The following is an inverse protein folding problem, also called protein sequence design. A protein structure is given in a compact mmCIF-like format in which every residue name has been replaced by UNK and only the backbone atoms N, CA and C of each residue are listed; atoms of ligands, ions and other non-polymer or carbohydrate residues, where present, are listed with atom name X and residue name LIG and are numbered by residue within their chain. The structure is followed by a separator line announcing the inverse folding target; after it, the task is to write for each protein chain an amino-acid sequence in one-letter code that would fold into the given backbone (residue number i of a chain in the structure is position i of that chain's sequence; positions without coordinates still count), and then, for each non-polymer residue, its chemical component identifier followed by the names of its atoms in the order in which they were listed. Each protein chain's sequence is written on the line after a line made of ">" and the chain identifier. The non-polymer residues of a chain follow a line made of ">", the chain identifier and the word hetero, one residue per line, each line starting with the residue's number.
data_IF_420875222553
#
_entry.id   IF_420875222553
#
_cell.length_a   1.000
_cell.length_b   1.000
_cell.length_c   1.000
_cell.angle_alpha   90.00
_cell.angle_beta   90.00
_cell.angle_gamma   90.00
#
_symmetry.space_group_name_H-M   'P 1'
#
loop_
_entity.id
_entity.type
_entity.pdbx_description
1 polymer ?
#
# COMPACT_ATOMS: atom_id res chain seq x y z
N UNK A 1 -5.04 -74.82 -4.84
CA UNK A 1 -4.03 -74.16 -4.23
C UNK A 1 -3.15 -72.99 -5.10
N UNK A 2 -2.92 -72.84 -6.41
CA UNK A 2 -2.13 -72.32 -7.44
C UNK A 2 -2.84 -71.04 -7.75
N UNK A 3 -4.52 -71.19 -7.49
CA UNK A 3 -5.35 -69.64 -8.10
C UNK A 3 -5.23 -69.13 -7.30
N UNK A 4 -5.69 -69.35 -5.76
CA UNK A 4 -4.99 -68.81 -4.68
C UNK A 4 -4.48 -67.72 -4.46
N UNK A 5 -2.76 -68.14 -4.80
CA UNK A 5 -1.59 -67.84 -4.90
C UNK A 5 -1.31 -66.25 -5.88
N UNK A 6 -2.21 -66.73 -7.46
CA UNK A 6 -2.08 -65.28 -8.24
C UNK A 6 -3.14 -64.17 -7.83
N UNK A 7 -4.23 -64.75 -7.46
CA UNK A 7 -5.26 -63.78 -7.01
C UNK A 7 -4.72 -62.68 -5.93
N UNK A 8 -4.22 -63.27 -4.92
CA UNK A 8 -3.34 -62.59 -3.67
C UNK A 8 -1.95 -61.66 -4.74
N UNK A 9 -1.25 -62.07 -5.26
CA UNK A 9 -0.33 -61.58 -5.76
C UNK A 9 -0.60 -60.17 -6.86
N UNK A 10 -1.54 -60.59 -7.68
CA UNK A 10 -2.18 -59.97 -7.95
C UNK A 10 -2.98 -58.77 -7.53
N UNK A 11 -3.88 -58.57 -6.25
CA UNK A 11 -4.22 -58.07 -5.26
C UNK A 11 -3.04 -57.26 -4.48
N UNK A 12 -1.78 -57.78 -3.77
CA UNK A 12 -0.79 -56.78 -3.45
C UNK A 12 0.06 -55.77 -4.61
N UNK A 13 0.14 -56.53 -5.80
CA UNK A 13 0.27 -55.91 -6.70
C UNK A 13 -0.40 -54.42 -7.10
N UNK A 14 -1.68 -54.64 -7.38
CA UNK A 14 -3.14 -53.50 -7.41
C UNK A 14 -2.41 -52.41 -6.27
N UNK A 15 -2.88 -52.93 -4.98
CA UNK A 15 -2.50 -51.96 -4.07
C UNK A 15 -1.41 -51.40 -3.81
N UNK A 16 -0.08 -51.93 -3.75
CA UNK A 16 1.13 -51.27 -4.54
C UNK A 16 0.76 -50.50 -5.15
N UNK A 17 0.68 -50.39 -6.72
CA UNK A 17 -0.11 -49.55 -7.77
C UNK A 17 -0.49 -48.21 -7.33
N UNK A 18 -1.75 -48.63 -6.46
CA UNK A 18 -2.13 -47.35 -5.44
C UNK A 18 -1.79 -46.95 -4.44
N UNK A 19 -0.77 -46.93 -4.26
CA UNK A 19 -0.53 -46.47 -2.99
C UNK A 19 0.90 -45.87 -3.44
N UNK A 20 1.30 -46.06 -4.30
CA UNK A 20 2.81 -45.25 -5.25
C UNK A 20 2.12 -44.08 -6.07
N UNK A 21 0.84 -44.45 -6.82
CA UNK A 21 0.05 -43.44 -7.53
C UNK A 21 -0.48 -42.38 -6.45
N UNK A 22 -1.08 -42.69 -5.45
CA UNK A 22 -1.45 -41.61 -4.01
C UNK A 22 -0.53 -41.29 -3.74
N UNK A 23 0.55 -41.61 -3.18
CA UNK A 23 2.52 -40.90 -2.84
C UNK A 23 2.66 -40.08 -3.58
N UNK A 24 2.92 -40.26 -4.89
CA UNK A 24 3.11 -39.04 -6.38
C UNK A 24 2.17 -38.34 -6.17
N UNK A 25 0.99 -38.35 -6.26
CA UNK A 25 -0.14 -37.15 -6.12
C UNK A 25 -0.29 -36.44 -5.19
N UNK A 26 -0.04 -37.22 -3.42
CA UNK A 26 0.77 -36.28 -2.27
C UNK A 26 1.72 -35.28 -3.02
N UNK A 27 2.96 -35.78 -3.07
CA UNK A 27 4.04 -35.22 -3.11
C UNK A 27 3.73 -34.27 -4.17
N UNK A 28 3.02 -34.38 -5.63
CA UNK A 28 3.17 -33.05 -6.27
C UNK A 28 2.13 -31.96 -6.16
N UNK A 29 1.26 -32.51 -5.07
CA UNK A 29 0.36 -31.36 -4.77
C UNK A 29 1.17 -30.88 -3.34
N UNK A 30 2.02 -31.63 -3.18
CA UNK A 30 2.56 -30.30 -1.91
C UNK A 30 3.49 -29.71 -2.61
N UNK A 31 4.13 -29.94 -3.60
CA UNK A 31 5.29 -29.23 -4.53
C UNK A 31 4.47 -28.19 -5.31
N UNK A 32 3.28 -28.50 -5.87
CA UNK A 32 2.60 -27.56 -6.56
C UNK A 32 2.18 -26.52 -5.53
N UNK A 33 1.72 -26.99 -4.35
CA UNK A 33 0.70 -26.15 -3.38
C UNK A 33 2.20 -24.94 -2.85
N UNK A 34 3.42 -25.58 -2.68
CA UNK A 34 4.33 -24.64 -1.90
C UNK A 34 4.95 -23.96 -2.79
N UNK A 35 4.86 -23.72 -4.45
CA UNK A 35 5.32 -23.39 -5.67
C UNK A 35 4.61 -21.94 -5.73
N UNK A 36 3.01 -22.42 -5.61
CA UNK A 36 2.32 -21.09 -5.98
C UNK A 36 2.08 -20.36 -4.83
N UNK A 37 2.43 -21.14 -3.66
CA UNK A 37 2.42 -20.05 -2.30
C UNK A 37 3.76 -18.89 -2.19
N UNK A 38 5.07 -19.60 -2.98
CA UNK A 38 6.15 -18.96 -2.90
C UNK A 38 6.18 -17.86 -4.04
N UNK A 39 5.29 -18.00 -5.48
CA UNK A 39 5.22 -17.23 -6.31
C UNK A 39 3.95 -16.18 -5.81
N UNK A 40 2.73 -16.70 -5.76
CA UNK A 40 2.08 -15.37 -4.76
C UNK A 40 2.59 -14.65 -3.36
N UNK A 41 3.56 -15.08 -3.04
CA UNK A 41 4.21 -13.94 -1.70
C UNK A 41 5.42 -12.86 -2.43
N UNK A 42 6.17 -13.57 -3.42
CA UNK A 42 7.08 -13.23 -4.20
C UNK A 42 6.19 -11.84 -5.29
N UNK A 43 5.47 -12.46 -5.94
CA UNK A 43 4.63 -11.05 -6.34
C UNK A 43 3.22 -10.27 -5.58
N UNK A 44 3.16 -10.77 -4.31
CA UNK A 44 2.50 -9.80 -3.59
C UNK A 44 3.93 -8.69 -2.84
N UNK A 45 4.95 -9.06 -3.10
CA UNK A 45 6.06 -8.28 -2.21
C UNK A 45 6.17 -6.97 -3.38
N UNK A 46 6.31 -7.56 -4.81
CA UNK A 46 6.29 -6.57 -6.12
C UNK A 46 5.20 -5.80 -5.85
N UNK A 47 3.91 -6.33 -5.85
CA UNK A 47 2.83 -5.15 -5.86
C UNK A 47 2.93 -3.99 -4.45
N UNK A 48 3.02 -4.47 -3.27
CA UNK A 48 3.68 -3.62 -2.19
C UNK A 48 5.07 -2.80 -2.44
N UNK A 49 5.60 -3.09 -3.13
CA UNK A 49 7.01 -2.14 -3.64
C UNK A 49 6.46 -1.01 -4.78
N UNK A 50 5.61 -1.83 -5.45
CA UNK A 50 4.67 -1.14 -6.38
C UNK A 50 4.01 -0.15 -5.90
N UNK A 51 3.39 -0.34 -5.00
CA UNK A 51 2.44 0.64 -4.33
C UNK A 51 2.74 1.77 -3.53
N UNK A 52 4.26 1.08 -3.15
CA UNK A 52 5.29 2.00 -2.18
C UNK A 52 5.99 3.37 -3.12
N UNK A 53 6.29 2.80 -4.51
CA UNK A 53 6.81 3.71 -5.44
C UNK A 53 5.61 4.29 -5.50
N UNK A 54 4.61 3.82 -6.03
CA UNK A 54 3.45 4.97 -6.90
C UNK A 54 2.92 6.35 -5.83
N UNK A 55 3.15 6.06 -4.06
CA UNK A 55 3.03 6.73 -3.57
C UNK A 55 4.04 7.93 -3.34
N UNK A 56 4.98 7.10 -2.78
CA UNK A 56 6.67 7.81 -3.22
C UNK A 56 6.65 9.31 -4.28
N UNK A 57 5.78 8.97 -5.43
CA UNK A 57 6.13 9.80 -6.95
C UNK A 57 5.39 10.74 -5.97
N UNK A 58 3.85 10.61 -5.14
CA UNK A 58 2.99 11.09 -5.22
C UNK A 58 3.31 12.14 -4.12
N UNK A 59 3.82 12.03 -3.09
CA UNK A 59 4.90 12.37 -1.92
C UNK A 59 6.17 12.99 -2.22
N UNK A 60 6.25 12.88 -3.31
CA UNK A 60 7.39 14.06 -4.27
C UNK A 60 7.35 15.29 -4.50
N UNK A 61 5.70 15.31 -5.18
CA UNK A 61 4.79 16.41 -5.57
C UNK A 61 4.78 17.53 -4.33
N UNK A 62 4.19 16.67 -2.90
CA UNK A 62 3.81 17.06 -2.37
C UNK A 62 4.99 18.15 -1.77
N UNK A 63 6.01 17.47 -1.40
CA UNK A 63 7.27 18.39 -0.88
C UNK A 63 7.64 19.31 -1.98
N UNK A 64 7.84 19.27 -2.82
CA UNK A 64 8.21 20.53 -4.00
C UNK A 64 6.58 21.54 -3.74
N UNK A 65 5.97 21.03 -4.13
CA UNK A 65 4.35 21.89 -3.65
C UNK A 65 4.60 22.85 -2.55
N UNK A 66 5.40 22.41 -0.96
CA UNK A 66 5.61 22.69 0.26
C UNK A 66 6.82 24.02 0.04
N UNK A 67 7.55 23.31 -0.54
CA UNK A 67 8.67 24.01 -0.81
C UNK A 67 8.45 25.18 -1.77
N UNK A 68 7.10 25.54 -2.65
CA UNK A 68 6.95 26.67 -3.67
C UNK A 68 6.10 27.28 -2.89
N UNK A 69 4.96 27.04 -1.63
CA UNK A 69 3.97 27.60 -0.75
C UNK A 69 4.83 28.16 -0.23
N UNK A 70 6.10 27.78 0.24
CA UNK A 70 7.48 28.57 1.58
C UNK A 70 7.63 29.63 1.02
N UNK A 71 7.88 29.51 -0.13
CA UNK A 71 8.90 30.85 -1.00
C UNK A 71 7.36 31.88 -1.81
N UNK A 72 6.28 31.57 -1.68
CA UNK A 72 5.51 31.96 -2.36
C UNK A 72 5.01 33.61 -1.69
N UNK A 73 4.82 34.87 -2.42
CA UNK A 73 4.62 36.01 -2.02
C UNK A 73 3.65 36.17 -2.43
N UNK A 74 2.27 35.74 -1.22
CA UNK A 74 0.92 35.80 -2.14
C UNK A 74 0.52 37.33 -2.11
N UNK A 75 1.23 38.47 -2.34
CA UNK A 75 0.53 39.88 -3.17
C UNK A 75 1.38 39.73 -4.30
N UNK A 76 1.66 38.74 -4.86
CA UNK A 76 1.77 38.44 -6.37
C UNK A 76 1.00 37.92 -7.22
N UNK A 77 0.15 37.94 -7.85
CA UNK A 77 -1.01 37.25 -7.84
C UNK A 77 -0.39 36.12 -8.99
N UNK A 78 0.54 36.25 -10.09
CA UNK A 78 1.04 36.11 -11.53
C UNK A 78 1.97 34.50 -10.44
N UNK A 79 2.28 34.85 -9.33
CA UNK A 79 3.65 33.30 -8.63
C UNK A 79 2.06 32.73 -8.31
N UNK A 80 0.90 32.67 -7.89
CA UNK A 80 0.53 31.38 -7.49
C UNK A 80 0.14 31.19 -9.15
N UNK A 81 -0.01 31.44 -10.01
CA UNK A 81 -0.53 31.09 -11.39
C UNK A 81 0.30 30.28 -12.03
N UNK A 82 1.97 30.73 -11.72
CA UNK A 82 3.19 29.59 -12.07
C UNK A 82 3.05 28.68 -11.11
N UNK A 83 2.63 28.78 -9.90
CA UNK A 83 2.64 27.60 -9.17
C UNK A 83 1.56 26.52 -9.35
N UNK A 84 0.54 26.87 -9.81
CA UNK A 84 -0.59 26.07 -10.35
C UNK A 84 -0.20 25.47 -11.43
N UNK A 85 0.63 25.94 -12.77
CA UNK A 85 0.76 25.73 -13.84
C UNK A 85 1.89 24.83 -13.50
N UNK A 86 2.58 24.70 -12.92
CA UNK A 86 3.57 23.65 -12.82
C UNK A 86 3.04 22.26 -11.99
N UNK A 87 2.14 22.67 -10.83
CA UNK A 87 1.73 21.40 -10.19
C UNK A 87 0.60 20.91 -11.63
N UNK A 88 0.20 21.10 -12.09
CA UNK A 88 -1.17 20.92 -13.26
C UNK A 88 0.11 19.86 -14.20
N UNK A 89 0.90 20.64 -14.89
CA UNK A 89 2.18 19.67 -15.86
C UNK A 89 2.79 18.80 -14.85
N UNK A 90 2.56 18.58 -13.96
CA UNK A 90 3.46 17.94 -13.01
C UNK A 90 2.65 16.28 -12.71
N UNK A 91 1.09 17.17 -12.14
CA UNK A 91 0.06 16.02 -11.89
C UNK A 91 0.03 15.10 -13.71
N UNK A 92 0.02 16.04 -14.37
CA UNK A 92 -0.54 15.18 -15.35
C UNK A 92 0.70 14.16 -16.01
N UNK A 93 1.97 14.33 -15.92
CA UNK A 93 2.57 13.16 -16.14
C UNK A 93 2.79 12.01 -15.04
N UNK A 94 2.07 11.97 -14.21
CA UNK A 94 1.61 10.72 -13.12
C UNK A 94 0.03 9.82 -13.34
N UNK A 95 0.43 8.95 -13.77
CA UNK A 95 -0.97 8.06 -14.29
C UNK A 95 -2.00 8.16 -12.59
N UNK A 96 -0.73 7.96 -11.43
CA UNK A 96 -1.41 7.56 -10.39
C UNK A 96 -2.13 8.72 -9.58
N UNK A 97 -1.65 10.13 -10.41
CA UNK A 97 -2.35 11.80 -9.49
C UNK A 97 -3.29 11.83 -10.01
N UNK A 98 -4.72 11.93 -9.29
CA UNK A 98 -6.08 12.36 -10.01
C UNK A 98 -5.81 14.08 -9.81
N UNK A 99 -4.95 14.64 -9.18
CA UNK A 99 -4.63 15.92 -8.52
C UNK A 99 -3.93 16.28 -7.42
N UNK A 100 -3.53 17.61 -7.36
CA UNK A 100 -2.72 18.17 -6.31
C UNK A 100 -3.53 19.22 -5.99
N UNK A 101 -3.37 19.69 -4.46
CA UNK A 101 -4.27 21.02 -4.05
C UNK A 101 -3.36 20.93 -2.87
N UNK A 102 -3.44 22.81 -2.28
CA UNK A 102 -2.67 23.40 -1.07
C UNK A 102 -4.17 23.92 -0.32
N UNK A 103 -4.14 23.54 1.39
CA UNK A 103 -5.27 24.39 2.14
C UNK A 103 -4.08 25.26 2.92
N UNK A 104 -4.89 26.20 3.45
CA UNK A 104 -3.84 26.79 4.30
C UNK A 104 -4.36 26.38 5.88
N UNK A 105 -4.02 27.58 6.88
CA UNK A 105 -3.72 27.15 8.29
C UNK A 105 -5.21 26.74 8.67
N UNK A 106 -6.08 27.02 7.96
CA UNK A 106 -7.75 26.53 8.18
C UNK A 106 -8.18 25.75 7.66
N UNK A 107 -7.32 25.13 6.99
CA UNK A 107 -8.12 24.06 6.06
C UNK A 107 -9.04 24.27 4.81
N UNK A 108 -8.67 25.79 4.29
CA UNK A 108 -9.19 26.63 3.43
C UNK A 108 -8.97 26.32 1.52
N UNK A 109 -9.13 26.23 0.65
CA UNK A 109 -8.17 26.01 -0.63
C UNK A 109 -7.95 27.20 -0.81
N UNK A 110 -6.46 27.04 -0.81
CA UNK A 110 -5.61 28.01 -1.33
C UNK A 110 -5.06 27.86 -2.56
N UNK A 111 -4.49 27.17 -3.37
CA UNK A 111 -4.27 26.37 -4.87
C UNK A 111 -5.21 24.97 -5.13
N UNK A 112 -5.34 25.14 -6.58
CA UNK A 112 -5.56 23.98 -7.08
C UNK A 112 -4.98 23.60 -8.49
N UNK A 113 -4.38 22.09 -8.51
CA UNK A 113 -3.49 22.02 -9.67
C UNK A 113 -4.64 21.73 -10.96
N UNK A 114 -6.08 21.98 -10.38
CA UNK A 114 -6.84 21.59 -11.77
C UNK A 114 -7.89 23.23 -12.46
N UNK A 115 -7.34 23.96 -11.56
CA UNK A 115 -8.15 25.69 -11.86
C UNK A 115 -7.12 26.64 -11.27
N UNK A 116 -7.45 27.75 -11.79
CA UNK A 116 -7.03 28.94 -11.29
C UNK A 116 -7.48 30.17 -11.55
N UNK A 117 -8.14 31.30 -10.73
CA UNK A 117 -8.18 31.22 -9.45
C UNK A 117 -9.09 29.63 -8.97
N UNK A 118 -8.69 29.42 -7.73
CA UNK A 118 -9.93 27.59 -7.26
C UNK A 118 -11.35 28.54 -6.78
N UNK A 119 -11.80 27.76 -6.87
CA UNK A 119 -13.34 28.51 -6.32
C UNK A 119 -13.19 27.84 -4.73
N UNK A 120 -13.72 29.14 -3.94
CA UNK A 120 -13.13 29.16 -2.55
C UNK A 120 -14.33 28.30 -1.72
N UNK A 121 -13.34 26.73 -0.98
CA UNK A 121 -14.00 25.31 -0.84
C UNK A 121 -12.85 25.56 0.55
N UNK A 122 -14.15 25.11 2.08
CA UNK A 122 -13.57 24.76 2.72
C UNK A 122 -13.26 23.34 2.94
N UNK A 123 -12.26 22.95 3.34
CA UNK A 123 -12.23 21.56 3.58
C UNK A 123 -11.78 20.92 5.22
N UNK A 124 -11.63 21.78 5.79
CA UNK A 124 -11.40 21.36 7.32
C UNK A 124 -11.55 20.74 7.83
N UNK A 125 -13.02 19.75 7.37
CA UNK A 125 -13.33 18.58 7.87
C UNK A 125 -13.53 17.30 7.23
N UNK A 126 -12.21 17.30 5.97
CA UNK A 126 -11.99 16.40 5.25
C UNK A 126 -10.53 15.59 6.44
N UNK A 127 -10.75 14.78 6.18
CA UNK A 127 -9.58 13.62 6.60
C UNK A 127 -8.24 13.79 7.01
N UNK A 128 -8.05 14.26 5.64
CA UNK A 128 -6.73 14.60 5.58
C UNK A 128 -6.09 16.00 5.93
N UNK A 129 -7.14 16.41 6.35
CA UNK A 129 -7.15 18.24 6.89
C UNK A 129 -7.43 17.92 8.47
N UNK A 130 -7.81 17.53 8.97
CA UNK A 130 -8.26 17.18 10.35
C UNK A 130 -6.75 16.28 11.05
N UNK A 131 -6.15 15.74 10.21
CA UNK A 131 -5.39 15.03 10.63
C UNK A 131 -3.78 15.69 10.95
N UNK A 132 -4.29 16.72 10.13
CA UNK A 132 -2.65 17.95 10.60
C UNK A 132 -3.31 19.07 11.09
N UNK A 133 -4.18 19.61 11.36
CA UNK A 133 -5.02 20.31 11.83
C UNK A 133 -5.14 19.92 13.37
N UNK A 134 -5.34 19.06 13.69
CA UNK A 134 -5.45 18.51 14.92
C UNK A 134 -4.48 17.85 15.81
N UNK A 135 -2.89 17.64 15.56
CA UNK A 135 -2.04 18.22 16.06
C UNK A 135 -1.22 19.10 16.86
N UNK A 136 -1.15 19.07 17.81
CA UNK A 136 -1.16 20.26 18.67
C UNK A 136 0.58 20.21 19.35
N UNK A 137 0.40 18.56 19.64
CA UNK A 137 1.87 17.66 20.23
C UNK A 137 2.67 16.74 19.44
N UNK A 138 3.55 16.46 19.46
CA UNK A 138 4.68 15.89 19.15
C UNK A 138 5.13 16.01 17.96
N UNK A 139 5.93 15.16 17.10
CA UNK A 139 6.31 15.41 16.14
C UNK A 139 5.16 14.93 14.60
N UNK A 140 4.71 15.59 13.78
CA UNK A 140 3.53 15.72 12.84
C UNK A 140 3.99 14.61 12.08
N UNK A 141 3.04 13.72 11.65
CA UNK A 141 3.51 12.61 10.43
C UNK A 141 3.76 12.87 9.69
N UNK A 142 4.92 12.89 9.30
CA UNK A 142 5.85 13.36 7.90
C UNK A 142 4.98 13.27 6.71
N UNK A 143 4.19 11.79 6.46
CA UNK A 143 3.00 11.44 5.27
C UNK A 143 1.79 11.25 5.93
N UNK A 144 0.80 11.97 5.99
CA UNK A 144 -0.45 10.96 5.99
C UNK A 144 -1.54 10.38 4.93
N UNK A 145 -1.67 9.34 5.03
CA UNK A 145 -2.73 8.51 4.36
C UNK A 145 -4.11 8.26 4.46
N UNK A 146 -4.88 9.67 3.94
CA UNK A 146 -6.27 9.21 4.35
C UNK A 146 -7.05 8.09 3.49
N UNK A 147 -8.23 8.44 4.19
CA UNK A 147 -10.05 7.37 3.25
C UNK A 147 -10.02 7.15 2.38
N UNK A 148 -10.24 6.32 1.51
CA UNK A 148 -10.85 6.20 0.19
C UNK A 148 -11.94 7.18 0.09
N UNK A 149 -11.81 8.05 -0.95
CA UNK A 149 -12.85 9.21 -1.47
C UNK A 149 -13.55 8.50 -2.86
N UNK A 150 -15.33 7.54 -2.73
CA UNK A 150 -15.70 7.82 -3.95
C UNK A 150 -15.64 8.58 -5.25
N UNK A 151 -15.58 8.00 -6.32
CA UNK A 151 -16.54 9.37 -7.36
C UNK A 151 -17.56 9.68 -7.00
N UNK A 152 -17.71 11.29 -7.18
CA UNK A 152 -18.89 11.45 -6.95
C UNK A 152 -18.99 13.53 -7.72
N UNK A 153 -19.81 14.27 -7.15
CA UNK A 153 -19.78 15.97 -7.45
C UNK A 153 -17.52 16.23 -7.44
N UNK A 154 -17.54 16.18 -8.39
CA UNK A 154 -15.86 17.42 -8.53
C UNK A 154 -15.17 15.69 -8.86
N UNK A 155 -14.94 14.73 -8.32
CA UNK A 155 -13.79 13.77 -8.16
C UNK A 155 -14.89 12.66 -9.39
N UNK A 156 -14.30 12.61 -10.45
CA UNK A 156 -14.25 11.87 -11.63
C UNK A 156 -14.06 10.42 -11.35
N UNK A 157 -12.96 9.95 -10.45
CA UNK A 157 -12.30 8.73 -10.51
C UNK A 157 -12.51 8.35 -8.92
N UNK A 158 -12.79 7.83 -8.03
CA UNK A 158 -12.34 6.86 -6.83
C UNK A 158 -10.86 6.99 -6.42
N UNK A 159 -10.54 7.50 -5.70
CA UNK A 159 -9.09 8.28 -5.14
C UNK A 159 -9.12 7.95 -3.72
N UNK A 160 -7.90 7.72 -3.10
CA UNK A 160 -7.57 7.92 -1.59
C UNK A 160 -6.44 8.96 -1.65
N UNK A 161 -6.55 10.08 -0.89
CA UNK A 161 -5.58 11.48 -0.15
C UNK A 161 -4.38 10.83 0.08
N UNK A 162 -2.99 11.74 0.00
CA UNK A 162 -1.88 11.34 0.72
C UNK A 162 -1.72 12.64 0.70
N UNK A 163 -1.35 13.51 2.20
CA UNK A 163 -1.10 14.36 2.62
C UNK A 163 0.54 14.91 3.82
N UNK A 164 0.86 16.43 3.54
CA UNK A 164 1.90 17.17 4.29
C UNK A 164 1.64 18.09 4.72
N UNK A 165 2.00 18.42 5.75
CA UNK A 165 2.15 20.03 6.56
C UNK A 165 3.53 20.60 6.34
N UNK A 166 2.86 21.58 6.08
CA UNK A 166 4.41 23.13 6.28
C UNK A 166 3.90 23.61 7.65
N UNK A 167 5.28 23.72 8.17
CA UNK A 167 5.01 24.41 9.84
C UNK A 167 6.46 25.13 9.71
N UNK A 168 6.25 26.27 10.30
CA UNK A 168 7.53 26.82 10.98
C UNK A 168 8.15 26.50 11.90
N UNK A 169 8.97 27.20 12.24
CA UNK A 169 10.03 26.94 13.47
C UNK A 169 9.63 26.35 14.75
N UNK A 170 8.54 27.57 14.76
CA UNK A 170 7.28 27.17 16.55
C UNK A 170 6.72 25.72 15.80
N UNK A 171 6.19 25.32 14.91
CA UNK A 171 5.86 24.56 14.78
C UNK A 171 4.05 24.42 14.47
N UNK A 172 4.24 26.25 14.34
CA UNK A 172 2.72 26.21 13.97
C UNK A 172 2.41 26.01 12.31
N UNK A 173 1.26 25.35 11.90
CA UNK A 173 1.01 25.31 10.93
C UNK A 173 0.72 26.46 9.37
N UNK A 174 1.25 26.38 8.44
CA UNK A 174 1.25 27.40 7.68
C UNK A 174 0.44 27.10 6.44
N UNK A 175 0.29 25.49 6.24
CA UNK A 175 -0.52 25.14 4.63
C UNK A 175 -0.12 23.48 5.10
N UNK A 176 -1.34 23.06 4.30
CA UNK A 176 -1.69 21.70 3.90
C UNK A 176 -1.26 21.19 2.64
N UNK A 177 -0.24 20.54 2.14
CA UNK A 177 -0.77 20.07 0.84
C UNK A 177 -0.70 18.13 0.50
N UNK A 178 -1.76 18.04 -0.50
CA UNK A 178 -2.55 17.43 -0.62
C UNK A 178 -2.62 16.88 -2.15
N UNK A 179 -2.41 15.30 -2.07
CA UNK A 179 -2.10 14.46 -3.18
C UNK A 179 -3.47 13.83 -3.66
N UNK A 180 -4.94 13.99 -4.77
CA UNK A 180 -5.25 12.11 -4.85
C UNK A 180 -4.88 11.10 -5.12
N UNK A 181 -4.72 10.19 -4.51
CA UNK A 181 -4.02 8.95 -5.59
C UNK A 181 -5.06 8.44 -6.14
N UNK A 182 -5.19 8.38 -7.31
CA UNK A 182 -6.66 7.42 -8.20
C UNK A 182 -6.23 6.02 -7.96
N UNK A 183 -7.72 5.00 -7.21
CA UNK A 183 -7.32 3.74 -6.69
C UNK A 183 -7.55 2.81 -8.08
N UNK A 184 -8.08 3.65 -8.99
CA UNK A 184 -8.12 2.74 -10.59
C UNK A 184 -7.35 2.89 -10.94
N UNK A 185 -6.04 3.36 -10.88
CA UNK A 185 -4.36 3.49 -11.34
C UNK A 185 -4.27 1.70 -10.81
N UNK A 186 -4.03 1.29 -9.58
CA UNK A 186 -4.04 0.05 -9.30
C UNK A 186 -5.21 -0.88 -9.33
N UNK A 187 -6.30 -0.60 -9.22
CA UNK A 187 -6.68 -1.60 -9.82
C UNK A 187 -6.63 -2.12 -11.47
N UNK A 188 -6.84 -1.22 -12.28
CA UNK A 188 -6.12 -1.61 -13.59
C UNK A 188 -4.80 -2.16 -13.92
N UNK A 189 -3.75 -2.01 -13.33
CA UNK A 189 -2.58 -2.22 -13.41
C UNK A 189 -2.73 -3.61 -12.74
N UNK A 190 -3.29 -4.05 -11.76
CA UNK A 190 -3.70 -5.52 -11.26
C UNK A 190 -4.02 -6.11 -12.20
N UNK A 191 -5.11 -5.85 -13.02
CA UNK A 191 -5.64 -6.78 -13.72
C UNK A 191 -5.21 -7.35 -14.87
N UNK A 192 -4.13 -6.27 -15.07
CA UNK A 192 -2.89 -6.72 -16.33
C UNK A 192 -2.61 -8.10 -16.42
N UNK A 193 -1.83 -8.52 -15.15
CA UNK A 193 -0.81 -9.62 -14.59
C UNK A 193 -1.97 -10.95 -15.01
N UNK A 194 -3.17 -11.03 -15.92
CA UNK A 194 -3.43 -12.44 -16.05
C UNK A 194 -4.15 -13.56 -15.38
N UNK A 195 -4.56 -13.18 -13.93
CA UNK A 195 -4.78 -14.10 -13.00
C UNK A 195 -5.86 -15.32 -13.13
N UNK A 196 -5.39 -16.40 -12.62
CA UNK A 196 -6.53 -17.58 -12.48
C UNK A 196 -7.60 -16.85 -12.39
N UNK A 197 -8.73 -18.28 -12.32
CA UNK A 197 -10.27 -18.50 -11.96
C UNK A 197 -10.07 -18.07 -10.28
N UNK A 198 -11.04 -16.57 -9.71
CA UNK A 198 -11.05 -16.68 -8.36
C UNK A 198 -9.79 -15.75 -7.88
N UNK A 199 -8.96 -15.43 -8.57
CA UNK A 199 -7.94 -14.44 -7.86
C UNK A 199 -8.78 -13.12 -7.57
N UNK A 200 -8.07 -12.87 -6.33
CA UNK A 200 -8.52 -11.47 -5.54
C UNK A 200 -7.68 -10.33 -5.22
N UNK A 201 -7.24 -8.97 -5.35
CA UNK A 201 -6.12 -8.14 -5.00
C UNK A 201 -6.79 -7.32 -4.33
N UNK A 202 -6.22 -6.83 -3.15
CA UNK A 202 -6.86 -5.54 -2.53
C UNK A 202 -5.29 -5.02 -1.89
N UNK A 203 -5.16 -3.27 -2.02
CA UNK A 203 -4.47 -2.81 -1.09
C UNK A 203 -5.12 -2.04 0.12
N UNK A 204 -4.36 -2.21 1.11
CA UNK A 204 -4.66 -1.88 2.61
C UNK A 204 -3.80 -0.79 3.14
N UNK A 205 -4.60 0.67 3.88
CA UNK A 205 -3.93 0.82 4.64
C UNK A 205 -3.16 -0.54 5.92
N UNK A 206 -1.82 0.72 6.91
CA UNK A 206 -1.55 -0.56 8.02
C UNK A 206 -2.51 -0.05 8.88
N UNK A 207 -3.57 0.15 8.74
CA UNK A 207 -5.16 0.90 9.62
C UNK A 207 -6.00 -0.14 9.34
N UNK A 208 -5.57 -0.98 7.98
CA UNK A 208 -6.67 -1.80 7.28
C UNK A 208 -7.90 -1.59 6.91
N UNK A 209 -7.62 -0.11 6.09
CA UNK A 209 -8.93 0.63 5.35
C UNK A 209 -8.27 0.29 3.76
N UNK A 210 -8.88 -0.51 2.96
CA UNK A 210 -9.06 -1.14 1.70
C UNK A 210 -9.00 0.46 0.73
N UNK A 211 -8.21 0.47 0.02
CA UNK A 211 -7.35 1.88 -0.62
C UNK A 211 -8.20 1.07 -2.37
N UNK A 212 -7.53 0.07 -2.52
CA UNK A 212 -8.19 -0.39 -4.17
C UNK A 212 -8.50 -1.58 -3.95
N UNK A 213 -8.69 -2.53 -4.94
CA UNK A 213 -9.34 -3.91 -5.20
C UNK A 213 -9.31 -4.21 -6.71
N UNK A 214 -8.97 -5.65 -7.03
CA UNK A 214 -9.37 -6.19 -8.34
C UNK A 214 -9.88 -7.58 -7.83
N UNK A 215 -10.97 -8.34 -8.07
CA UNK A 215 -12.12 -7.30 -9.53
C UNK A 215 -12.48 -6.06 -8.73
N UNK A 216 -12.94 -5.52 -8.95
CA UNK A 216 -14.09 -4.17 -8.00
C UNK A 216 -15.27 -5.17 -7.33
N UNK A 217 -15.51 -4.91 -6.05
CA UNK A 217 -16.20 -5.15 -5.23
C UNK A 217 -15.99 -6.51 -4.71
N UNK A 218 -14.12 -6.93 -5.07
CA UNK A 218 -14.24 -8.30 -3.87
C UNK A 218 -13.81 -8.22 -2.53
N UNK A 219 -14.56 -9.26 -1.69
CA UNK A 219 -14.79 -8.92 -0.13
C UNK A 219 -13.11 -9.87 -0.23
N UNK A 220 -12.34 -8.99 -0.51
CA UNK A 220 -10.67 -9.43 0.62
C UNK A 220 -10.82 -8.96 1.73
N UNK A 221 -10.25 -9.85 2.68
CA UNK A 221 -10.20 -9.35 4.05
C UNK A 221 -8.79 -8.58 4.04
N UNK A 222 -8.09 -8.24 5.10
CA UNK A 222 -7.10 -7.19 5.40
C UNK A 222 -6.02 -8.43 5.87
N UNK A 223 -5.10 -8.10 5.02
CA UNK A 223 -3.80 -9.40 5.50
C UNK A 223 -4.10 -9.40 7.39
N UNK A 224 -3.92 -10.58 8.00
CA UNK A 224 -3.45 -10.11 9.75
C UNK A 224 -2.07 -10.32 9.50
N UNK A 225 -1.90 -9.31 11.01
CA UNK A 225 -0.54 -9.05 10.97
C UNK A 225 0.46 -9.52 10.70
N UNK A 226 1.44 -9.11 10.11
CA UNK A 226 2.44 -9.87 9.83
C UNK A 226 3.04 -10.92 10.80
N UNK A 227 3.40 -12.00 10.66
CA UNK A 227 3.74 -12.90 11.72
C UNK A 227 4.83 -12.94 11.95
N UNK A 228 5.22 -13.06 13.34
CA UNK A 228 6.81 -13.32 13.15
C UNK A 228 8.19 -13.63 11.86
N UNK A 229 8.69 -12.95 11.38
CA UNK A 229 9.56 -13.60 9.94
C UNK A 229 9.99 -14.98 10.81
N UNK A 230 10.38 -16.01 9.85
CA UNK A 230 10.90 -17.48 10.16
C UNK A 230 11.95 -17.46 10.34
N UNK A 231 12.39 -16.08 9.52
CA UNK A 231 13.93 -16.03 10.32
C UNK A 231 14.82 -15.71 11.62
N UNK A 232 13.80 -14.94 12.30
CA UNK A 232 14.49 -14.51 13.27
C UNK A 232 14.48 -15.44 15.10
N UNK A 233 13.84 -16.83 14.82
CA UNK A 233 14.53 -17.89 15.68
C UNK A 233 15.48 -18.51 15.77
N UNK A 234 16.38 -18.19 14.92
CA UNK A 234 17.75 -19.06 14.96
C UNK A 234 19.15 -18.06 15.48
N UNK A 235 18.98 -17.09 15.56
CA UNK A 235 19.29 -16.20 16.60
C UNK A 235 19.25 -16.17 17.91
N UNK A 236 18.10 -16.04 18.32
CA UNK A 236 17.46 -16.88 20.02
C UNK A 236 18.06 -17.59 21.27
N UNK A 237 18.34 -18.95 20.15
CA UNK A 237 18.84 -20.25 20.64
C UNK A 237 20.11 -20.41 21.05
N UNK A 238 21.22 -19.03 20.18
CA UNK A 238 22.82 -19.16 20.05
C UNK A 238 22.87 -18.27 21.92
N UNK A 239 22.03 -17.45 21.91
CA UNK A 239 22.61 -16.02 23.33
C UNK A 239 22.14 -16.90 24.30
N UNK A 240 21.58 -17.93 24.81
CA UNK A 240 21.16 -19.27 25.91
C UNK A 240 22.28 -19.62 26.13
N UNK A 241 22.85 -20.51 25.21
CA UNK A 241 24.02 -21.66 25.40
C UNK A 241 24.94 -20.86 25.80
N UNK A 242 25.19 -19.55 25.70
CA UNK A 242 26.59 -19.12 26.27
C UNK A 242 26.73 -18.64 27.50
N UNK A 243 25.53 -18.41 28.42
CA UNK A 243 25.43 -18.06 29.73
C UNK A 243 25.57 -19.57 31.03
N UNK A 244 26.13 -20.26 30.52
CA UNK A 244 25.88 -22.02 31.07
C UNK A 244 27.31 -22.82 31.25
N UNK A 245 28.61 -21.75 31.52
CA UNK A 245 30.00 -22.08 31.80
C UNK A 245 30.18 -21.67 33.23
N UNK A 246 30.14 -23.24 34.05
CA UNK A 246 30.53 -22.88 35.37
C UNK A 246 32.25 -22.39 35.33
N UNK A 247 32.06 -21.19 36.40
CA UNK A 247 34.06 -21.21 36.50
C UNK A 247 34.56 -22.25 37.43
N UNK A 248 35.68 -22.28 36.62
CA UNK A 248 36.85 -23.35 36.89
C UNK A 248 37.40 -22.66 37.99
N UNK A 249 37.58 -22.60 39.33
CA UNK A 249 38.43 -22.05 40.35
C UNK A 249 38.99 -22.53 40.94
N UNK A 250 40.63 -22.71 41.05
CA UNK A 250 41.32 -23.61 41.99
C UNK A 250 41.32 -22.87 43.53
#
# INVERSE_FOLDING_TARGET
>A
MQRAHLVAAFLTFAALCVGVSALSVSRDRHVTLEQARREFAATAHLLDEHASRAIEAGDAQLRMLLDALERWDRRDPAEGRRIQAAMHSRAERLPQVGGVWALDAQGRLLLDSAEHPPPPRDLSERDYAQAHLGVTQGPPPALHVGSYLPAGPGISQGRFTISRALRDEEGTLQAIAVAGIRNTYFSQMYGEAGWGEGARLALFTSAKEKLAEWPPDSAVEPPPPPGPSPGTRRTARQSLRARRSPPRGC
#
